data_IF_971698299747
#
_entry.id   IF_971698299747
#
_cell.length_a   1.000
_cell.length_b   1.000
_cell.length_c   1.000
_cell.angle_alpha   90.00
_cell.angle_beta   90.00
_cell.angle_gamma   90.00
#
_symmetry.space_group_name_H-M   'P 1'
#
loop_
_entity.id
_entity.type
_entity.pdbx_description
1 polymer ?
#
# COMPACT_ATOMS: atom_id res chain seq x y z
N UNK A 1 33.02 88.57 -45.88
CA UNK A 1 32.03 87.69 -46.16
C UNK A 1 33.03 86.13 -46.81
N UNK A 2 32.73 85.09 -45.84
CA UNK A 2 31.91 84.12 -45.42
C UNK A 2 32.23 82.84 -45.07
N UNK A 3 31.72 82.02 -44.53
CA UNK A 3 32.00 80.85 -44.94
C UNK A 3 32.55 80.17 -43.01
N UNK A 4 31.64 80.30 -41.81
CA UNK A 4 32.16 79.72 -41.02
C UNK A 4 30.69 79.29 -39.94
N UNK A 5 29.83 78.58 -41.18
CA UNK A 5 28.48 77.85 -40.20
C UNK A 5 27.50 77.03 -41.50
N UNK A 6 27.95 75.99 -41.34
CA UNK A 6 27.87 74.53 -41.72
C UNK A 6 27.61 73.41 -41.15
N UNK A 7 28.48 73.21 -40.25
CA UNK A 7 28.28 71.93 -39.03
C UNK A 7 27.52 71.94 -38.02
N UNK A 8 26.92 72.72 -37.26
CA UNK A 8 25.92 72.69 -36.48
C UNK A 8 24.67 72.53 -36.43
N UNK A 9 24.18 72.59 -37.83
CA UNK A 9 22.90 71.92 -38.37
C UNK A 9 22.82 71.28 -38.52
N UNK A 10 24.13 70.25 -38.96
CA UNK A 10 23.92 68.48 -39.16
C UNK A 10 23.82 67.57 -38.29
N UNK A 11 24.61 68.08 -36.95
CA UNK A 11 24.64 67.49 -36.10
C UNK A 11 23.05 67.48 -35.22
N UNK A 12 22.49 68.43 -35.41
CA UNK A 12 21.04 68.92 -34.48
C UNK A 12 20.37 68.03 -35.02
N UNK A 13 20.22 67.59 -36.69
CA UNK A 13 19.23 66.88 -37.68
C UNK A 13 19.24 65.54 -36.90
N UNK A 14 20.98 64.79 -37.33
CA UNK A 14 21.39 63.66 -36.42
C UNK A 14 20.73 63.33 -35.04
N UNK A 15 20.80 64.25 -33.89
CA UNK A 15 20.22 64.26 -32.61
C UNK A 15 18.81 64.10 -32.75
N UNK A 16 17.99 65.00 -33.48
CA UNK A 16 16.55 64.55 -33.13
C UNK A 16 16.21 63.00 -34.11
N UNK A 17 16.82 62.38 -35.10
CA UNK A 17 16.60 61.01 -35.67
C UNK A 17 17.07 60.03 -34.62
N UNK A 18 17.73 60.40 -34.15
CA UNK A 18 18.02 59.07 -33.15
C UNK A 18 17.87 59.50 -31.74
N UNK A 19 16.98 60.51 -31.29
CA UNK A 19 15.98 60.29 -30.27
C UNK A 19 14.51 60.25 -30.49
N UNK A 20 14.13 60.21 -32.03
CA UNK A 20 13.03 59.52 -32.86
C UNK A 20 13.17 58.27 -32.86
N UNK A 21 14.28 57.61 -32.79
CA UNK A 21 14.43 56.21 -33.02
C UNK A 21 14.39 55.01 -31.56
N UNK A 22 14.12 55.97 -30.23
CA UNK A 22 13.93 55.60 -28.90
C UNK A 22 12.80 55.43 -28.06
N UNK A 23 11.72 55.79 -28.76
CA UNK A 23 10.26 56.14 -28.17
C UNK A 23 9.02 55.64 -29.30
N UNK A 24 9.36 54.53 -30.10
CA UNK A 24 7.98 54.31 -30.62
C UNK A 24 8.16 53.18 -30.92
N UNK A 25 7.88 52.17 -29.89
CA UNK A 25 6.98 50.94 -29.43
C UNK A 25 6.06 51.38 -30.64
N UNK A 26 6.01 49.90 -31.64
CA UNK A 26 5.16 49.99 -33.07
C UNK A 26 3.29 49.95 -31.82
N UNK A 27 2.53 50.96 -32.52
CA UNK A 27 1.36 50.71 -31.89
C UNK A 27 0.83 49.73 -31.34
N UNK A 28 1.04 48.58 -32.57
CA UNK A 28 0.65 46.95 -32.10
C UNK A 28 1.49 46.35 -31.00
N UNK A 29 2.70 47.18 -30.82
CA UNK A 29 3.91 46.29 -29.45
C UNK A 29 2.77 46.63 -28.12
N UNK A 30 2.01 47.81 -28.47
CA UNK A 30 1.66 48.41 -26.86
C UNK A 30 0.03 47.72 -26.73
N UNK A 31 -0.58 47.85 -27.97
CA UNK A 31 -1.66 47.05 -28.14
C UNK A 31 -1.64 45.53 -27.29
N UNK A 32 -0.76 44.74 -28.07
CA UNK A 32 -0.43 43.45 -27.39
C UNK A 32 0.24 43.05 -25.87
N UNK A 33 0.95 44.29 -25.82
CA UNK A 33 1.11 44.16 -24.01
C UNK A 33 -0.34 44.53 -22.86
N UNK A 34 -1.11 45.64 -23.81
CA UNK A 34 -2.44 45.61 -23.00
C UNK A 34 -3.29 44.25 -23.04
N UNK A 35 -3.05 44.14 -23.79
CA UNK A 35 -4.02 42.84 -23.95
C UNK A 35 -3.30 41.55 -23.18
N UNK A 36 -1.68 41.40 -23.08
CA UNK A 36 -1.13 40.29 -22.51
C UNK A 36 -1.25 40.74 -21.12
N UNK A 37 -1.46 41.70 -20.67
CA UNK A 37 -1.49 42.26 -18.52
C UNK A 37 -3.05 42.30 -18.39
N UNK A 38 -4.00 42.53 -19.12
CA UNK A 38 -5.53 42.17 -19.14
C UNK A 38 -5.58 40.63 -19.34
N UNK A 39 -4.62 39.23 -19.94
CA UNK A 39 -5.02 38.20 -19.87
C UNK A 39 -4.35 37.82 -18.82
N UNK A 40 -3.38 38.33 -18.35
CA UNK A 40 -2.68 37.61 -16.94
C UNK A 40 -4.09 38.10 -15.69
N UNK A 41 -4.37 39.87 -15.74
CA UNK A 41 -5.27 39.76 -14.54
C UNK A 41 -6.33 38.98 -14.47
N UNK A 42 -6.89 38.44 -15.57
CA UNK A 42 -7.57 37.46 -15.57
C UNK A 42 -7.68 35.98 -15.65
N UNK A 43 -6.07 35.90 -15.47
CA UNK A 43 -5.43 34.58 -15.49
C UNK A 43 -6.29 33.22 -16.24
N UNK A 44 -6.60 34.08 -17.47
CA UNK A 44 -6.60 32.93 -18.72
C UNK A 44 -5.55 32.34 -19.36
N UNK A 45 -5.39 30.92 -19.62
CA UNK A 45 -4.37 30.65 -20.54
C UNK A 45 -4.56 30.77 -21.88
N UNK A 46 -5.56 30.99 -22.76
CA UNK A 46 -5.76 30.82 -24.10
C UNK A 46 -5.50 32.23 -24.06
N UNK A 47 -6.24 33.18 -23.58
CA UNK A 47 -5.97 34.38 -23.90
C UNK A 47 -4.33 35.53 -23.68
N UNK A 48 -3.67 34.57 -22.68
CA UNK A 48 -1.93 34.66 -22.34
C UNK A 48 -1.46 33.99 -23.56
N UNK A 49 -1.85 33.08 -24.57
CA UNK A 49 -1.21 32.53 -25.68
C UNK A 49 -0.92 33.25 -26.31
N UNK A 50 -2.16 34.24 -26.56
CA UNK A 50 -2.86 34.88 -27.68
C UNK A 50 -2.03 36.53 -27.99
N UNK A 51 -2.07 36.56 -26.32
CA UNK A 51 -1.34 37.79 -26.90
C UNK A 51 0.86 37.95 -26.09
N UNK A 52 0.86 36.67 -26.03
CA UNK A 52 1.93 36.39 -26.27
C UNK A 52 3.02 35.74 -27.18
N UNK A 53 1.85 35.53 -28.63
CA UNK A 53 2.30 35.60 -29.64
C UNK A 53 2.74 36.62 -30.23
N UNK A 54 1.39 37.52 -30.10
CA UNK A 54 1.68 38.68 -30.90
C UNK A 54 3.08 39.54 -30.17
N UNK A 55 3.17 38.99 -28.97
CA UNK A 55 4.22 39.34 -28.38
C UNK A 55 5.89 39.25 -28.74
N UNK A 56 5.55 38.03 -28.74
CA UNK A 56 6.54 36.96 -29.21
C UNK A 56 7.37 37.48 -30.44
N UNK A 57 6.22 37.54 -31.74
CA UNK A 57 6.74 38.04 -33.17
C UNK A 57 7.18 39.41 -33.24
N UNK A 58 6.58 40.40 -32.21
CA UNK A 58 7.34 41.67 -32.23
C UNK A 58 8.90 41.71 -31.63
N UNK A 59 8.52 40.81 -30.81
CA UNK A 59 9.74 40.96 -29.73
C UNK A 59 10.76 39.79 -28.72
N UNK A 60 10.94 38.93 -29.46
CA UNK A 60 11.48 37.24 -29.47
C UNK A 60 12.28 37.22 -28.34
N UNK A 61 13.23 37.98 -28.32
CA UNK A 61 14.31 37.93 -27.03
C UNK A 61 13.66 37.79 -25.77
N UNK A 62 12.73 38.82 -25.49
CA UNK A 62 11.91 39.59 -24.42
C UNK A 62 10.69 38.18 -24.17
N UNK A 63 10.06 38.08 -25.20
CA UNK A 63 8.56 37.34 -24.85
C UNK A 63 8.88 35.87 -24.79
N UNK A 64 10.08 34.86 -25.78
CA UNK A 64 10.03 34.14 -26.45
C UNK A 64 10.11 33.03 -25.25
N UNK A 65 10.60 33.34 -23.98
CA UNK A 65 10.70 31.78 -23.10
C UNK A 65 9.17 32.29 -22.26
N UNK A 66 8.36 33.34 -22.14
CA UNK A 66 7.31 33.20 -21.53
C UNK A 66 6.02 32.76 -22.30
N UNK A 67 6.64 32.61 -23.85
CA UNK A 67 5.48 32.61 -24.60
C UNK A 67 5.75 31.17 -25.12
N UNK A 68 6.63 30.14 -24.74
CA UNK A 68 6.80 28.92 -24.53
C UNK A 68 6.36 28.67 -23.52
N UNK A 69 6.64 28.76 -22.34
CA UNK A 69 5.98 28.74 -21.28
C UNK A 69 4.61 28.35 -21.04
N UNK A 70 3.56 29.64 -21.64
CA UNK A 70 2.47 29.48 -21.86
C UNK A 70 1.64 28.80 -22.95
N UNK A 71 2.40 28.16 -23.92
CA UNK A 71 2.06 27.53 -25.25
C UNK A 71 2.32 26.05 -24.56
N UNK A 72 3.09 25.81 -23.96
CA UNK A 72 3.20 24.28 -23.11
C UNK A 72 1.69 24.01 -22.33
N UNK A 73 1.80 25.14 -21.77
CA UNK A 73 0.79 24.90 -20.75
C UNK A 73 -0.81 24.81 -21.51
N UNK A 74 -0.70 25.72 -22.31
CA UNK A 74 -2.25 25.69 -22.74
C UNK A 74 -2.16 24.12 -23.57
N UNK A 75 -1.39 23.53 -24.19
CA UNK A 75 -1.02 22.81 -24.68
C UNK A 75 -1.68 21.40 -24.13
N UNK A 76 -0.78 21.45 -22.68
CA UNK A 76 -1.44 20.63 -21.81
C UNK A 76 -2.57 20.31 -20.81
N UNK A 77 -3.42 21.51 -20.68
CA UNK A 77 -4.49 22.12 -20.36
C UNK A 77 -5.75 21.68 -21.71
N UNK A 78 -5.34 22.22 -22.74
CA UNK A 78 -6.48 21.37 -24.12
C UNK A 78 -6.21 19.83 -24.09
N UNK A 79 -5.19 19.16 -23.81
CA UNK A 79 -5.16 17.71 -23.43
C UNK A 79 -5.86 17.49 -22.66
N UNK A 80 -5.64 18.24 -21.23
CA UNK A 80 -6.51 17.41 -19.39
C UNK A 80 -8.25 17.84 -19.99
N UNK A 81 -8.39 18.66 -20.91
CA UNK A 81 -10.28 18.87 -21.47
C UNK A 81 -10.68 17.64 -22.47
N UNK A 82 -9.74 17.36 -23.29
CA UNK A 82 -10.09 15.81 -24.21
C UNK A 82 -10.11 14.66 -23.04
N UNK A 83 -9.10 14.42 -22.64
CA UNK A 83 -9.24 13.43 -21.19
C UNK A 83 -9.96 13.44 -20.49
N UNK A 84 -10.32 14.24 -19.95
CA UNK A 84 -11.65 14.59 -19.25
C UNK A 84 -13.07 14.19 -19.56
N UNK A 85 -13.37 14.61 -21.25
CA UNK A 85 -14.07 14.12 -21.71
C UNK A 85 -14.33 12.95 -22.24
N UNK A 86 -13.52 12.22 -22.30
CA UNK A 86 -13.29 10.56 -22.01
C UNK A 86 -13.09 9.55 -21.02
N UNK A 87 -13.33 10.42 -20.47
CA UNK A 87 -13.51 10.00 -18.67
C UNK A 87 -12.25 9.07 -18.16
N UNK A 88 -10.92 9.23 -18.80
CA UNK A 88 -9.36 9.18 -18.52
C UNK A 88 -8.81 9.97 -17.74
N UNK A 89 -9.50 10.02 -16.30
CA UNK A 89 -9.34 10.92 -15.01
C UNK A 89 -8.03 10.76 -14.58
N UNK A 90 -7.47 9.91 -14.80
CA UNK A 90 -5.90 9.97 -14.55
C UNK A 90 -4.96 10.53 -15.46
N UNK A 91 -4.81 10.37 -16.59
CA UNK A 91 -4.25 11.15 -17.74
C UNK A 91 -4.86 12.50 -17.61
N UNK A 92 -5.89 12.74 -17.27
CA UNK A 92 -5.91 14.05 -17.04
C UNK A 92 -5.70 14.89 -16.10
N UNK A 93 -5.86 14.29 -15.05
CA UNK A 93 -4.78 14.55 -14.00
C UNK A 93 -3.62 15.08 -14.05
N UNK A 94 -3.04 14.10 -15.19
CA UNK A 94 -1.57 14.35 -14.63
C UNK A 94 -1.22 15.50 -15.90
N UNK A 95 -2.14 15.77 -16.93
CA UNK A 95 -2.39 17.22 -18.06
C UNK A 95 -3.08 18.46 -17.43
N UNK A 96 -3.38 17.86 -16.51
CA UNK A 96 -4.04 19.37 -15.87
C UNK A 96 -3.05 20.01 -14.56
N UNK A 97 -2.06 18.97 -14.08
CA UNK A 97 -0.89 19.08 -13.34
C UNK A 97 0.25 20.15 -13.97
N UNK A 98 0.74 19.46 -15.36
CA UNK A 98 1.61 20.16 -15.95
C UNK A 98 1.57 21.24 -16.75
N UNK A 99 -0.24 21.29 -16.81
CA UNK A 99 -0.82 22.69 -16.97
C UNK A 99 -0.54 23.94 -16.31
N UNK A 100 -1.01 23.51 -15.10
CA UNK A 100 -1.25 24.19 -13.83
C UNK A 100 0.29 24.60 -13.51
N UNK A 101 1.14 24.00 -13.31
CA UNK A 101 2.28 24.16 -12.73
C UNK A 101 3.47 24.72 -13.76
N UNK A 102 3.14 24.54 -15.25
CA UNK A 102 3.45 25.40 -15.91
C UNK A 102 3.49 26.79 -16.24
N UNK A 103 2.01 26.80 -15.77
CA UNK A 103 1.62 27.98 -15.52
C UNK A 103 0.00 28.35 -14.57
N UNK A 104 -0.07 29.07 -13.53
CA UNK A 104 -0.88 29.02 -12.82
C UNK A 104 -2.28 29.74 -13.09
N UNK A 105 -2.63 29.20 -14.14
CA UNK A 105 -3.97 30.23 -14.59
C UNK A 105 -5.39 29.63 -14.03
N UNK A 106 -6.24 30.15 -13.77
CA UNK A 106 -7.36 30.00 -13.24
C UNK A 106 -8.01 28.25 -13.79
N UNK A 107 -8.17 28.52 -14.79
CA UNK A 107 -9.02 27.83 -15.58
C UNK A 107 -8.26 26.04 -15.57
N UNK A 108 -6.82 26.42 -15.17
CA UNK A 108 -6.09 24.98 -15.12
C UNK A 108 -6.28 24.84 -13.64
N UNK A 109 -6.10 25.64 -12.83
CA UNK A 109 -6.24 25.21 -11.43
C UNK A 109 -7.49 24.60 -11.55
N UNK A 110 -8.53 24.99 -12.05
CA UNK A 110 -10.18 24.60 -11.83
C UNK A 110 -10.11 23.02 -12.54
N UNK A 111 -9.16 23.31 -14.05
CA UNK A 111 -9.14 21.61 -14.07
C UNK A 111 -8.58 21.00 -13.49
N UNK A 112 -7.59 20.87 -12.90
CA UNK A 112 -6.44 20.47 -11.70
C UNK A 112 -7.21 20.06 -10.43
N UNK A 113 -8.02 20.72 -9.97
CA UNK A 113 -8.78 20.58 -9.02
C UNK A 113 -10.03 19.41 -9.03
N UNK A 114 -10.59 19.41 -10.25
CA UNK A 114 -11.75 18.61 -10.86
C UNK A 114 -11.03 17.40 -10.94
N UNK A 115 -10.23 17.33 -11.69
CA UNK A 115 -9.58 16.19 -12.03
C UNK A 115 -9.00 15.35 -11.02
N UNK A 116 -8.28 15.94 -10.08
CA UNK A 116 -7.59 16.03 -8.50
C UNK A 116 -8.56 14.83 -7.41
N UNK A 117 -10.01 15.34 -7.70
CA UNK A 117 -10.84 15.11 -6.80
C UNK A 117 -11.05 13.90 -7.52
N UNK A 118 -10.92 12.94 -8.72
CA UNK A 118 -11.43 12.25 -8.91
C UNK A 118 -10.72 10.78 -8.58
N UNK A 119 -9.17 10.97 -8.59
CA UNK A 119 -8.04 10.30 -8.42
C UNK A 119 -7.39 10.30 -6.43
N UNK A 120 -8.26 11.78 -6.12
CA UNK A 120 -7.44 11.69 -4.67
C UNK A 120 -7.53 10.68 -3.78
N UNK A 121 -8.62 9.60 -3.91
CA UNK A 121 -8.50 8.15 -3.29
C UNK A 121 -6.86 7.36 -3.33
N UNK A 122 -6.44 7.69 -4.29
CA UNK A 122 -4.96 7.16 -4.27
C UNK A 122 -3.92 7.20 -3.38
N UNK A 123 -4.29 8.35 -2.45
CA UNK A 123 -3.51 8.86 -1.26
C UNK A 123 -3.94 8.29 -0.15
N UNK A 124 -5.41 7.85 -0.27
CA UNK A 124 -5.92 7.07 0.76
C UNK A 124 -5.61 5.43 0.99
N UNK A 125 -4.93 5.01 -0.27
CA UNK A 125 -4.22 3.83 -0.94
C UNK A 125 -2.75 4.28 -0.24
N UNK A 126 -2.04 4.79 -0.72
CA UNK A 126 -0.60 5.26 -0.41
C UNK A 126 -0.44 5.42 1.57
N UNK A 127 -1.66 5.74 1.74
CA UNK A 127 -1.58 5.97 3.49
C UNK A 127 -1.76 4.80 3.82
N UNK A 128 -2.59 3.76 3.34
CA UNK A 128 -2.40 2.30 4.02
C UNK A 128 -1.65 1.36 4.17
N UNK A 129 -1.37 1.35 2.47
CA UNK A 129 0.26 0.94 2.23
C UNK A 129 0.86 1.08 3.01
N UNK A 130 1.40 2.59 3.38
CA UNK A 130 2.30 2.89 4.11
C UNK A 130 2.29 2.02 5.79
N UNK A 131 1.29 2.40 6.14
CA UNK A 131 0.67 1.94 7.30
C UNK A 131 0.87 0.71 7.91
N UNK A 132 0.87 -0.40 6.93
CA UNK A 132 0.99 -1.81 6.73
C UNK A 132 2.75 -2.07 6.75
N UNK A 133 3.48 -1.33 6.07
CA UNK A 133 5.06 -1.36 6.14
C UNK A 133 5.52 -1.08 7.76
N UNK A 134 4.80 0.44 8.46
CA UNK A 134 5.30 0.37 9.74
C UNK A 134 4.55 -0.04 10.76
N UNK A 135 3.66 -0.96 10.18
CA UNK A 135 3.38 -2.44 11.57
C UNK A 135 3.86 -3.44 11.44
N UNK A 136 4.80 -3.31 10.69
CA UNK A 136 5.66 -4.80 10.59
C UNK A 136 6.63 -5.13 11.37
N UNK A 137 6.93 -6.50 11.96
CA UNK A 137 8.34 -6.31 12.93
C UNK A 137 8.99 -6.13 12.76
N UNK A 138 10.32 -5.23 13.32
CA UNK A 138 11.56 -5.08 12.53
C UNK A 138 12.14 -6.61 12.97
N UNK A 139 13.11 -6.48 12.15
CA UNK A 139 14.07 -7.81 11.86
C UNK A 139 13.10 -9.37 11.78
N UNK A 140 12.45 -9.14 10.81
CA UNK A 140 11.48 -10.24 10.93
C UNK A 140 12.13 -11.78 10.40
N UNK A 141 12.52 -11.55 9.91
CA UNK A 141 14.44 -13.05 9.59
C UNK A 141 14.40 -13.50 11.04
N UNK A 142 14.88 -12.67 11.60
CA UNK A 142 15.45 -12.91 13.04
C UNK A 142 14.75 -13.69 13.62
N UNK A 143 13.60 -12.84 13.70
CA UNK A 143 12.62 -13.34 14.39
C UNK A 143 11.96 -14.79 13.99
N UNK A 144 11.70 -14.75 12.62
CA UNK A 144 11.05 -16.33 12.64
C UNK A 144 12.30 -17.32 12.17
N UNK A 145 13.67 -17.44 12.63
CA UNK A 145 14.50 -17.81 12.45
C UNK A 145 15.08 -18.46 14.15
N UNK A 146 14.15 -17.29 15.23
CA UNK A 146 14.78 -17.55 16.34
C UNK A 146 13.72 -18.45 17.22
N UNK A 147 12.19 -18.32 16.88
CA UNK A 147 11.47 -19.11 16.72
C UNK A 147 11.24 -20.56 16.25
N UNK A 148 12.21 -20.41 15.34
CA UNK A 148 11.72 -22.21 14.26
C UNK A 148 13.08 -22.69 15.53
N UNK A 149 14.17 -22.68 15.55
CA UNK A 149 14.74 -23.14 16.21
C UNK A 149 14.79 -23.01 17.83
N UNK A 150 13.74 -22.79 18.53
CA UNK A 150 13.15 -22.63 19.68
C UNK A 150 12.32 -23.41 20.63
N UNK A 151 11.90 -24.37 21.47
CA UNK A 151 11.51 -25.17 21.91
C UNK A 151 10.04 -24.17 22.25
N UNK A 152 9.19 -24.82 21.46
CA UNK A 152 7.76 -24.27 22.06
C UNK A 152 7.42 -24.10 23.12
N UNK A 153 7.90 -24.91 24.41
CA UNK A 153 7.44 -24.66 25.53
C UNK A 153 8.45 -23.14 26.27
N UNK A 154 9.20 -22.69 25.68
CA UNK A 154 10.32 -21.51 26.15
C UNK A 154 9.63 -20.06 24.99
N UNK A 155 8.67 -20.38 24.39
CA UNK A 155 8.18 -19.41 23.70
C UNK A 155 7.90 -18.19 24.50
N UNK A 156 8.35 -17.26 24.07
CA UNK A 156 7.71 -15.83 25.32
C UNK A 156 6.49 -15.55 24.60
N UNK A 157 5.09 -15.95 25.07
CA UNK A 157 3.75 -15.59 24.50
C UNK A 157 3.62 -14.18 24.74
N UNK A 158 3.90 -13.14 25.09
CA UNK A 158 3.73 -11.98 25.02
C UNK A 158 4.36 -11.38 23.93
N UNK A 159 6.16 -12.00 23.51
CA UNK A 159 6.58 -11.09 22.58
C UNK A 159 5.45 -11.74 20.81
N UNK A 160 5.53 -13.20 21.15
CA UNK A 160 4.40 -13.59 20.03
C UNK A 160 3.55 -13.00 19.55
N UNK A 161 2.41 -12.81 20.63
CA UNK A 161 0.89 -12.54 20.14
C UNK A 161 1.77 -11.05 19.90
N UNK A 162 2.36 -10.58 20.33
CA UNK A 162 2.43 -8.64 19.49
C UNK A 162 3.04 -8.72 18.43
N UNK A 163 3.83 -10.00 18.03
CA UNK A 163 3.78 -10.27 16.46
C UNK A 163 3.33 -10.66 15.77
N UNK A 164 1.91 -11.70 16.05
CA UNK A 164 1.13 -12.02 15.23
C UNK A 164 -0.15 -10.61 15.01
N UNK A 165 -0.09 -9.85 16.40
CA UNK A 165 -0.78 -8.86 16.46
C UNK A 165 -0.32 -7.77 15.43
N UNK A 166 0.76 -7.46 15.28
CA UNK A 166 1.49 -6.48 14.16
C UNK A 166 1.56 -7.23 12.53
N UNK A 167 1.38 -8.15 12.82
CA UNK A 167 1.55 -8.74 11.34
C UNK A 167 0.08 -8.60 10.73
N UNK A 168 -0.85 -9.25 11.32
CA UNK A 168 -2.28 -9.28 11.13
C UNK A 168 -3.24 -7.28 10.89
N UNK A 169 -2.39 -6.58 11.91
CA UNK A 169 -2.76 -5.14 11.39
C UNK A 169 -2.28 -4.68 10.25
N UNK A 170 -1.17 -5.30 9.87
CA UNK A 170 -0.33 -5.02 8.61
C UNK A 170 -0.96 -5.34 7.84
N UNK A 171 -1.61 -6.67 7.14
CA UNK A 171 -2.58 -7.04 6.71
C UNK A 171 -3.67 -6.95 6.68
N UNK A 172 -4.06 -5.95 7.70
CA UNK A 172 -5.66 -5.28 7.29
C UNK A 172 -5.55 -4.06 6.87
N UNK A 173 -4.07 -3.33 7.24
CA UNK A 173 -3.91 -1.94 6.57
C UNK A 173 -4.11 -2.09 4.63
N UNK A 174 -3.26 -3.32 4.42
CA UNK A 174 -3.15 -4.17 2.80
C UNK A 174 -5.15 -4.52 2.86
N UNK A 175 -5.31 -4.97 2.88
CA UNK A 175 -6.96 -5.62 2.64
C UNK A 175 -7.81 -3.95 2.70
N UNK A 176 -7.67 -3.06 3.25
CA UNK A 176 -8.20 -1.60 3.81
C UNK A 176 -8.01 -0.86 1.96
N UNK A 177 -6.36 -1.19 1.83
CA UNK A 177 -5.79 -0.28 0.56
C UNK A 177 -6.51 -1.24 -0.61
N UNK A 178 -6.82 -2.28 -0.91
CA UNK A 178 -7.32 -3.66 -1.83
C UNK A 178 -8.37 -3.23 -1.96
N UNK A 179 -9.67 -2.67 -0.88
CA UNK A 179 -10.45 -2.59 -0.71
C UNK A 179 -11.02 -1.06 -1.35
N UNK A 180 -10.52 -0.17 -1.18
CA UNK A 180 -10.45 1.22 -1.57
C UNK A 180 -9.61 1.55 -3.40
N UNK A 181 -9.60 0.34 -3.66
CA UNK A 181 -8.90 0.03 -5.59
C UNK A 181 -10.32 -0.24 -5.75
N UNK A 182 -11.03 -1.48 -4.76
CA UNK A 182 -12.31 -2.31 -5.75
C UNK A 182 -13.59 -1.73 -5.86
N UNK A 183 -13.49 -0.61 -4.66
CA UNK A 183 -14.54 0.08 -4.67
C UNK A 183 -15.22 1.53 -5.57
N UNK A 184 -14.14 1.35 -6.57
CA UNK A 184 -14.02 2.59 -7.90
C UNK A 184 -13.80 1.86 -9.07
N UNK A 185 -15.09 2.07 -9.79
CA UNK A 185 -15.30 1.92 -11.08
C UNK A 185 -14.43 1.98 -11.97
N UNK A 186 -13.21 3.19 -12.10
CA UNK A 186 -12.39 3.40 -12.91
C UNK A 186 -10.83 2.96 -12.40
N UNK A 187 -11.13 1.69 -11.23
CA UNK A 187 -9.88 1.51 -11.16
C UNK A 187 -9.10 0.89 -11.73
N UNK A 188 -10.02 -0.03 -12.73
CA UNK A 188 -9.25 -0.78 -13.83
C UNK A 188 -8.38 -0.48 -14.88
N UNK A 189 -8.78 0.72 -15.12
CA UNK A 189 -8.25 2.18 -16.38
C UNK A 189 -7.33 2.67 -15.83
N UNK A 190 -7.26 2.87 -14.36
CA UNK A 190 -6.20 3.40 -13.96
C UNK A 190 -4.94 2.44 -13.24
N UNK A 191 -4.98 1.22 -13.17
CA UNK A 191 -4.22 0.22 -12.00
C UNK A 191 -3.57 -0.95 -13.06
N UNK A 192 -4.61 -1.38 -14.47
CA UNK A 192 -4.12 -2.36 -14.92
C UNK A 192 -2.81 -2.38 -15.95
N UNK A 193 -2.58 -1.03 -16.19
CA UNK A 193 -0.76 -1.15 -17.04
C UNK A 193 0.40 -1.67 -16.19
N UNK A 194 0.24 -1.57 -15.24
CA UNK A 194 1.72 -1.84 -14.04
C UNK A 194 1.28 -2.78 -12.76
N UNK A 195 0.53 -3.68 -12.77
CA UNK A 195 0.23 -4.51 -11.63
C UNK A 195 0.63 -3.93 -10.48
N UNK A 196 -0.42 -2.48 -10.16
CA UNK A 196 0.40 -2.41 -8.71
C UNK A 196 -1.00 -2.77 -7.35
N UNK A 197 -1.96 -3.35 -8.00
CA UNK A 197 -3.12 -3.89 -7.28
C UNK A 197 -2.55 -5.08 -7.23
N UNK A 198 -1.82 -6.33 -8.31
CA UNK A 198 -1.40 -7.14 -7.91
C UNK A 198 -0.53 -7.15 -7.06
N UNK A 199 0.66 -6.49 -6.59
CA UNK A 199 1.67 -6.16 -6.17
C UNK A 199 1.45 -5.91 -4.43
N UNK A 200 0.23 -4.85 -4.56
CA UNK A 200 -0.31 -5.10 -2.93
C UNK A 200 -0.91 -6.11 -2.37
N UNK A 201 -1.84 -7.10 -3.37
CA UNK A 201 -2.58 -7.99 -3.23
C UNK A 201 -0.70 -9.64 -2.54
N UNK A 202 -0.17 -9.44 -3.67
CA UNK A 202 0.64 -10.68 -3.16
C UNK A 202 1.90 -9.73 -2.05
N UNK A 203 1.93 -8.57 -1.68
CA UNK A 203 2.13 -8.24 -0.47
C UNK A 203 1.29 -8.35 1.06
N UNK A 204 0.19 -8.64 0.81
CA UNK A 204 -0.90 -9.31 1.74
C UNK A 204 -0.40 -10.57 1.95
N UNK A 205 -0.49 -11.38 0.90
CA UNK A 205 -0.43 -12.40 0.66
C UNK A 205 1.13 -13.09 1.89
N UNK A 206 2.15 -12.74 1.18
CA UNK A 206 3.27 -12.66 1.62
C UNK A 206 3.34 -12.40 3.05
N UNK A 207 2.68 -11.12 3.80
CA UNK A 207 2.35 -10.53 5.08
C UNK A 207 1.68 -11.86 5.93
N UNK A 208 0.43 -12.44 5.56
CA UNK A 208 -0.17 -13.14 6.20
C UNK A 208 0.38 -14.90 5.83
N UNK A 209 1.58 -15.29 5.14
CA UNK A 209 2.24 -16.30 4.98
C UNK A 209 3.43 -15.73 6.34
N UNK A 210 4.25 -14.92 6.41
CA UNK A 210 4.56 -15.02 8.02
C UNK A 210 3.66 -15.26 9.44
N UNK A 211 2.26 -14.95 9.59
CA UNK A 211 2.03 -15.12 10.55
C UNK A 211 1.43 -16.52 10.84
N UNK A 212 1.32 -17.04 9.29
CA UNK A 212 1.21 -18.69 8.90
C UNK A 212 1.96 -19.29 9.68
N UNK A 213 3.39 -18.96 8.87
CA UNK A 213 4.48 -19.90 9.40
C UNK A 213 4.80 -20.12 10.89
N UNK A 214 4.78 -18.83 11.77
CA UNK A 214 4.83 -18.96 13.17
C UNK A 214 3.65 -19.78 13.68
N UNK A 215 2.23 -19.94 13.63
CA UNK A 215 1.17 -20.92 13.79
C UNK A 215 2.18 -22.40 12.99
N UNK A 216 2.65 -22.33 12.23
CA UNK A 216 2.85 -23.72 11.89
C UNK A 216 3.76 -24.35 12.56
N UNK A 217 5.11 -23.57 12.85
CA UNK A 217 6.09 -23.97 13.89
C UNK A 217 5.65 -24.39 15.11
N UNK A 218 4.56 -23.61 15.62
CA UNK A 218 3.83 -24.64 16.76
C UNK A 218 2.85 -25.67 16.79
N UNK A 219 2.65 -25.71 15.91
CA UNK A 219 1.43 -26.44 15.42
C UNK A 219 2.55 -28.07 15.09
N UNK A 220 3.54 -27.69 14.40
CA UNK A 220 4.45 -29.04 13.92
C UNK A 220 5.03 -30.09 15.47
N UNK A 221 5.46 -28.40 16.30
CA UNK A 221 6.07 -29.02 17.26
C UNK A 221 5.07 -29.87 18.49
N UNK A 222 3.75 -29.21 18.41
CA UNK A 222 3.07 -30.01 19.32
C UNK A 222 2.46 -30.89 19.08
N UNK A 223 2.45 -31.31 17.54
CA UNK A 223 1.87 -32.60 17.17
C UNK A 223 3.13 -33.57 16.97
N UNK A 224 4.23 -33.00 16.94
CA UNK A 224 5.29 -34.44 17.49
C UNK A 224 5.22 -34.78 18.89
N UNK A 225 5.03 -33.93 19.47
CA UNK A 225 4.48 -34.34 20.92
C UNK A 225 3.81 -35.04 21.30
N UNK A 226 2.42 -34.55 21.35
CA UNK A 226 1.27 -35.48 20.44
C UNK A 226 1.12 -36.38 20.14
N UNK A 227 1.70 -36.79 18.96
CA UNK A 227 2.12 -38.16 18.86
C UNK A 227 3.33 -39.28 19.77
N UNK A 228 4.32 -38.68 20.12
CA UNK A 228 4.67 -39.46 21.12
C UNK A 228 4.35 -39.99 22.51
N UNK A 229 3.11 -38.69 22.86
CA UNK A 229 2.04 -38.95 24.14
C UNK A 229 0.89 -40.50 23.56
N UNK A 230 0.41 -40.04 22.33
CA UNK A 230 -0.19 -40.93 21.94
C UNK A 230 0.12 -42.43 21.83
N UNK A 231 1.38 -42.34 21.01
CA UNK A 231 1.86 -43.64 20.77
C UNK A 231 1.97 -44.51 22.08
N UNK A 232 2.56 -43.64 23.41
CA UNK A 232 3.14 -44.41 24.85
C UNK A 232 1.55 -44.72 25.14
N UNK A 233 0.38 -43.95 25.17
CA UNK A 233 -0.93 -44.25 26.15
C UNK A 233 -1.40 -45.86 25.09
N UNK A 234 -1.31 -45.85 23.84
CA UNK A 234 -1.78 -47.03 22.61
C UNK A 234 -0.86 -47.83 23.45
N UNK A 235 0.50 -48.04 23.45
CA UNK A 235 1.20 -48.87 23.68
C UNK A 235 1.48 -49.61 25.51
N UNK A 236 0.51 -48.82 26.14
CA UNK A 236 0.28 -49.28 27.90
C UNK A 236 -1.47 -49.50 27.57
N UNK A 237 -2.08 -49.42 27.03
CA UNK A 237 -3.44 -49.68 26.89
C UNK A 237 -3.27 -51.11 26.54
N UNK A 238 -2.40 -51.41 25.37
CA UNK A 238 -2.08 -52.82 25.03
C UNK A 238 -1.55 -53.78 25.84
N UNK A 239 -0.76 -53.31 26.77
CA UNK A 239 0.20 -54.17 27.75
C UNK A 239 -0.91 -54.42 28.97
N UNK A 240 -1.85 -53.17 29.53
CA UNK A 240 -2.30 -53.64 30.59
C UNK A 240 -3.63 -54.32 30.38
N UNK A 241 -4.40 -54.70 29.25
CA UNK A 241 -5.02 -55.32 28.48
C UNK A 241 -4.29 -56.75 28.49
N UNK A 242 -3.26 -56.64 28.23
CA UNK A 242 -2.80 -58.47 28.18
C UNK A 242 -2.59 -58.95 29.51
N UNK A 243 -2.54 -57.83 30.45
CA UNK A 243 -2.20 -58.33 32.05
C UNK A 243 -3.60 -58.19 32.93
N UNK A 244 -4.44 -57.34 33.00
CA UNK A 244 -5.30 -57.04 33.63
C UNK A 244 -6.54 -57.42 33.30
N UNK A 245 -8.26 -57.33 34.15
CA UNK A 245 -9.63 -57.43 33.26
C UNK A 245 -9.69 -55.82 32.75
N UNK A 246 -10.09 -55.85 31.63
CA UNK A 246 -10.46 -54.46 30.84
C UNK A 246 -10.49 -53.22 32.05
N UNK A 247 -11.87 -54.08 32.33
CA UNK A 247 -11.92 -52.71 34.04
C UNK A 247 -11.18 -52.29 34.94
N UNK A 248 -10.26 -52.89 35.44
CA UNK A 248 -8.88 -52.35 36.12
C UNK A 248 -7.57 -51.76 35.28
N UNK A 249 -7.63 -52.49 33.70
CA UNK A 249 -6.88 -52.01 32.72
C UNK A 249 -7.24 -50.38 32.68
N UNK A 250 -8.89 -49.81 32.03
CA UNK A 250 -9.36 -48.65 31.89
C UNK A 250 -9.13 -48.15 33.04
N UNK A 251 -9.19 -48.39 34.21
CA UNK A 251 -8.85 -47.72 35.94
C UNK A 251 -7.85 -46.91 35.60
N UNK A 252 -6.88 -47.95 35.46
CA UNK A 252 -5.41 -47.31 35.43
C UNK A 252 -5.11 -46.23 34.25
N UNK A 253 -5.98 -46.65 33.02
CA UNK A 253 -5.54 -45.87 31.49
C UNK A 253 -6.16 -44.33 32.19
N UNK A 254 -7.14 -44.24 32.78
CA UNK A 254 -7.50 -42.82 33.20
C UNK A 254 -6.83 -42.57 33.85
N UNK A 255 -5.70 -42.90 34.78
CA UNK A 255 -4.89 -41.90 35.70
C UNK A 255 -3.84 -41.24 34.49
N UNK A 256 -3.44 -42.74 33.47
CA UNK A 256 -1.78 -42.02 32.28
C UNK A 256 -2.86 -40.83 31.53
N UNK A 257 -3.77 -41.03 31.00
CA UNK A 257 -4.51 -39.69 30.13
C UNK A 257 -4.46 -38.47 30.96
N UNK A 258 -4.60 -38.47 32.01
CA UNK A 258 -5.03 -37.76 32.61
C UNK A 258 -3.45 -36.39 32.71
N UNK A 259 -2.53 -37.71 33.36
CA UNK A 259 -0.95 -37.33 33.44
C UNK A 259 -0.50 -36.91 31.86
N UNK A 260 -0.78 -37.19 30.90
CA UNK A 260 -0.18 -36.81 29.38
C UNK A 260 -0.65 -35.97 29.02
N UNK A 261 -2.14 -35.02 29.88
CA UNK A 261 -2.78 -34.29 29.28
C UNK A 261 -1.98 -32.73 29.95
N UNK A 262 -1.87 -33.49 31.58
CA UNK A 262 -0.92 -32.83 31.93
C UNK A 262 0.39 -32.27 31.23
N UNK A 263 1.32 -33.22 31.25
CA UNK A 263 2.54 -33.12 30.35
C UNK A 263 2.15 -32.09 29.17
N UNK A 264 1.53 -32.26 28.37
CA UNK A 264 1.17 -31.55 27.09
C UNK A 264 0.60 -30.20 27.75
N UNK A 265 -0.16 -29.90 28.41
CA UNK A 265 -0.49 -28.37 28.91
C UNK A 265 0.20 -27.29 28.64
N UNK A 266 1.71 -27.02 28.69
CA UNK A 266 2.40 -26.09 27.85
C UNK A 266 2.04 -25.77 26.16
N UNK A 267 1.76 -26.92 25.48
CA UNK A 267 1.59 -26.84 24.23
C UNK A 267 0.11 -26.51 24.32
N UNK A 268 -0.77 -26.64 24.49
CA UNK A 268 -2.01 -26.26 24.93
C UNK A 268 -2.01 -24.60 24.38
N UNK A 269 -1.66 -24.53 25.89
CA UNK A 269 -1.57 -22.81 26.54
C UNK A 269 -0.84 -22.36 24.97
N UNK A 270 -0.31 -22.68 24.45
CA UNK A 270 0.73 -21.74 23.43
C UNK A 270 -0.09 -21.98 22.20
N UNK A 271 -0.26 -22.88 21.49
CA UNK A 271 -1.57 -23.22 20.35
C UNK A 271 -2.83 -21.81 20.90
N UNK A 272 -3.54 -21.83 21.96
CA UNK A 272 -4.47 -21.76 22.12
C UNK A 272 -4.60 -19.87 22.16
N UNK A 273 -3.20 -19.54 22.78
CA UNK A 273 -2.64 -18.72 22.92
C UNK A 273 -2.62 -17.74 21.51
N UNK A 274 -1.90 -18.48 20.21
CA UNK A 274 -1.72 -18.14 19.03
C UNK A 274 -3.09 -17.97 18.30
N UNK A 275 -4.12 -18.74 18.46
CA UNK A 275 -5.67 -18.85 18.01
C UNK A 275 -5.86 -17.56 18.32
N UNK A 276 -6.15 -17.39 19.80
CA UNK A 276 -6.31 -16.00 19.83
C UNK A 276 -5.73 -14.84 19.56
N UNK A 277 -4.81 -15.12 19.39
CA UNK A 277 -3.75 -13.66 19.06
C UNK A 277 -3.77 -13.10 17.54
N UNK A 278 -3.91 -14.65 16.50
CA UNK A 278 -4.05 -14.32 15.07
C UNK A 278 -5.55 -13.92 14.78
N UNK A 279 -6.77 -14.17 15.64
CA UNK A 279 -8.06 -14.03 15.45
C UNK A 279 -7.91 -12.16 15.22
N UNK A 280 -7.63 -11.50 14.49
CA UNK A 280 -7.72 -10.04 14.84
C UNK A 280 -9.21 -9.48 14.77
N UNK A 281 -10.00 -9.03 15.93
CA UNK A 281 -11.03 -8.18 15.20
C UNK A 281 -12.39 -8.89 15.84
N UNK A 282 -12.01 -10.13 15.87
CA UNK A 282 -13.20 -11.02 16.25
C UNK A 282 -13.70 -10.83 18.20
N UNK A 283 -13.85 -10.03 18.70
CA UNK A 283 -14.39 -10.14 20.04
C UNK A 283 -13.59 -11.23 20.95
N UNK A 284 -12.73 -12.07 21.29
CA UNK A 284 -11.94 -12.68 22.04
C UNK A 284 -12.48 -14.19 21.61
N UNK A 285 -12.55 -14.31 20.48
CA UNK A 285 -13.01 -15.43 19.33
C UNK A 285 -11.40 -16.75 19.38
N UNK A 286 -11.44 -17.42 19.16
CA UNK A 286 -9.94 -18.60 18.42
C UNK A 286 -9.92 -18.31 17.03
N UNK A 287 -8.89 -18.54 16.12
CA UNK A 287 -8.95 -18.34 14.84
C UNK A 287 -9.54 -19.55 14.32
N UNK A 288 -10.08 -19.46 12.85
CA UNK A 288 -10.54 -20.62 12.66
C UNK A 288 -10.06 -21.91 12.23
N UNK A 289 -8.98 -22.03 12.44
CA UNK A 289 -7.83 -23.46 12.37
C UNK A 289 -7.55 -23.99 13.72
N UNK A 290 -8.32 -23.22 14.58
CA UNK A 290 -7.86 -23.70 16.27
C UNK A 290 -8.98 -25.15 16.48
N UNK A 291 -10.20 -24.46 16.16
CA UNK A 291 -11.27 -25.70 15.96
C UNK A 291 -10.75 -27.23 15.57
N UNK A 292 -9.80 -27.26 14.36
CA UNK A 292 -9.80 -28.81 14.36
C UNK A 292 -8.16 -28.91 14.60
N UNK A 293 -7.39 -28.06 15.11
CA UNK A 293 -6.72 -28.37 15.82
C UNK A 293 -7.11 -29.23 17.37
N UNK A 294 -7.84 -28.08 17.92
CA UNK A 294 -8.47 -28.94 19.44
C UNK A 294 -9.05 -30.15 19.26
N UNK A 295 -9.79 -30.45 18.34
CA UNK A 295 -10.00 -31.44 17.88
C UNK A 295 -8.89 -32.97 17.89
N UNK A 296 -8.33 -32.87 17.35
CA UNK A 296 -6.96 -33.56 17.56
C UNK A 296 -6.58 -34.06 18.86
N UNK A 297 -5.89 -32.58 19.41
CA UNK A 297 -5.87 -33.25 21.01
C UNK A 297 -7.15 -33.81 22.08
N UNK A 298 -7.94 -33.10 21.48
CA UNK A 298 -9.11 -33.93 22.07
C UNK A 298 -9.15 -35.52 22.00
N UNK A 299 -9.21 -36.20 20.83
CA UNK A 299 -9.12 -37.46 20.43
C UNK A 299 -8.03 -37.99 20.88
N UNK A 300 -6.88 -37.57 21.13
CA UNK A 300 -5.65 -38.13 21.80
C UNK A 300 -5.87 -38.16 23.77
N UNK A 301 -6.12 -37.20 24.19
CA UNK A 301 -6.70 -37.13 25.41
C UNK A 301 -7.70 -37.81 26.20
N UNK A 302 -9.07 -38.30 25.12
CA UNK A 302 -9.83 -39.06 25.77
C UNK A 302 -9.64 -40.79 25.66
N UNK A 303 -9.82 -41.30 26.35
CA UNK A 303 -9.86 -42.41 27.20
C UNK A 303 -11.29 -42.56 25.90
N UNK A 304 -11.39 -43.51 25.11
CA UNK A 304 -12.63 -44.25 24.44
C UNK A 304 -13.30 -45.45 25.07
N UNK A 305 -13.93 -46.09 25.61
CA UNK A 305 -14.43 -47.11 26.78
C UNK A 305 -15.52 -47.65 25.50
N UNK A 306 -15.07 -48.85 25.45
CA UNK A 306 -14.21 -50.32 26.30
C UNK A 306 -12.69 -49.59 25.95
N UNK A 307 -11.75 -50.00 26.47
CA UNK A 307 -10.39 -49.38 26.47
C UNK A 307 -9.45 -49.72 24.58
N UNK A 308 -10.18 -51.13 24.58
CA UNK A 308 -10.32 -51.73 23.12
C UNK A 308 -10.32 -50.72 21.97
N UNK A 309 -11.83 -49.85 22.40
CA UNK A 309 -12.09 -48.83 21.19
C UNK A 309 -10.71 -47.97 20.74
N UNK A 310 -10.28 -47.09 21.85
CA UNK A 310 -9.21 -46.65 21.93
C UNK A 310 -7.80 -47.24 21.51
N UNK A 311 -7.29 -48.40 21.07
CA UNK A 311 -6.26 -49.07 20.74
C UNK A 311 -7.08 -49.03 19.13
N UNK A 312 -8.15 -49.50 18.78
CA UNK A 312 -8.31 -49.33 17.53
C UNK A 312 -8.97 -48.29 16.61
N UNK A 313 -9.16 -47.38 16.99
CA UNK A 313 -9.13 -45.74 16.64
C UNK A 313 -7.76 -45.29 16.32
N UNK A 314 -6.64 -45.60 16.72
CA UNK A 314 -5.51 -45.12 17.14
C UNK A 314 -4.87 -44.75 15.67
N UNK A 315 -5.47 -45.58 14.85
CA UNK A 315 -4.76 -45.72 12.97
C UNK A 315 -5.21 -44.05 12.33
N UNK A 316 -6.63 -43.89 12.38
CA UNK A 316 -7.30 -42.63 12.37
C UNK A 316 -6.51 -41.21 13.28
N UNK A 317 -6.37 -41.66 14.57
CA UNK A 317 -6.23 -40.59 15.25
C UNK A 317 -4.39 -40.09 14.48
N UNK A 318 -3.54 -41.06 14.59
CA UNK A 318 -2.16 -41.11 14.22
C UNK A 318 -2.42 -39.97 12.41
N UNK A 319 -3.20 -40.56 11.45
CA UNK A 319 -3.88 -39.72 10.52
C UNK A 319 -3.89 -38.41 10.47
N UNK A 320 -4.23 -38.05 11.84
CA UNK A 320 -5.07 -36.66 11.93
C UNK A 320 -3.26 -35.97 12.14
N UNK A 321 -2.64 -36.68 13.73
CA UNK A 321 -1.98 -35.81 14.26
C UNK A 321 -0.49 -35.67 12.69
N UNK A 322 -0.60 -36.32 11.87
CA UNK A 322 0.69 -36.92 10.65
C UNK A 322 0.21 -35.73 9.94
N UNK A 323 -0.74 -34.94 9.74
CA UNK A 323 -1.15 -33.74 8.79
C UNK A 323 -0.56 -32.60 9.31
N UNK A 324 -0.39 -32.33 10.55
CA UNK A 324 0.52 -31.37 11.52
C UNK A 324 2.24 -31.54 11.12
N UNK A 325 2.74 -33.31 11.05
CA UNK A 325 3.95 -33.17 10.87
C UNK A 325 4.27 -32.77 9.83
N UNK A 326 3.93 -32.43 8.55
CA UNK A 326 4.73 -32.25 7.53
C UNK A 326 5.57 -31.76 7.30
N UNK A 327 7.01 -31.89 7.21
CA UNK A 327 8.18 -30.65 6.91
C UNK A 327 7.70 -29.10 6.31
N UNK A 328 6.66 -29.52 4.89
CA UNK A 328 6.16 -28.70 4.15
C UNK A 328 5.59 -27.20 4.96
N UNK A 329 5.20 -27.39 5.91
CA UNK A 329 4.10 -26.84 7.79
C UNK A 329 6.09 -25.83 7.73
N UNK A 330 6.72 -26.20 7.29
CA UNK A 330 8.36 -25.33 8.15
C UNK A 330 8.67 -24.72 6.90
N UNK A 331 8.49 -24.49 5.69
CA UNK A 331 8.81 -24.14 4.97
C UNK A 331 8.90 -22.45 4.82
N UNK A 332 9.94 -21.60 5.11
CA UNK A 332 9.96 -20.11 5.63
C UNK A 332 9.99 -19.44 4.49
N UNK A 333 9.25 -18.42 4.59
CA UNK A 333 8.11 -17.41 3.43
C UNK A 333 9.33 -16.55 3.17
N UNK A 334 9.74 -16.57 1.56
CA UNK A 334 10.71 -15.58 1.14
C UNK A 334 10.48 -13.95 1.74
N UNK A 335 11.62 -13.61 2.35
CA UNK A 335 11.39 -12.17 2.86
C UNK A 335 12.76 -11.70 1.96
N UNK A 336 12.00 -10.56 1.25
CA UNK A 336 12.73 -9.81 0.44
C UNK A 336 12.75 -8.29 0.81
N UNK A 337 13.72 -7.55 0.18
CA UNK A 337 13.41 -5.84 0.56
C UNK A 337 11.88 -5.31 0.14
N UNK A 338 11.85 -6.14 -0.73
CA UNK A 338 10.24 -5.33 -1.08
C UNK A 338 9.21 -5.87 -0.36
N UNK A 339 8.96 -6.76 0.64
CA UNK A 339 8.49 -6.96 1.64
C UNK A 339 8.38 -6.39 2.80
N UNK A 340 10.07 -5.95 3.03
CA UNK A 340 10.25 -5.09 4.31
C UNK A 340 10.40 -3.74 4.40
N UNK A 341 10.83 -3.05 2.94
CA UNK A 341 10.38 -1.98 2.88
C UNK A 341 9.60 -1.02 1.67
N UNK A 342 8.91 -0.40 1.86
CA UNK A 342 7.93 0.20 1.02
C UNK A 342 8.88 1.15 -0.22
N UNK A 343 9.97 1.66 -0.12
CA UNK A 343 10.53 2.42 -0.93
C UNK A 343 11.01 1.23 -2.01
N UNK A 344 11.58 -0.05 -1.63
CA UNK A 344 11.85 -0.88 -2.77
C UNK A 344 10.89 -1.23 -3.18
N UNK A 345 9.57 -1.94 -2.41
CA UNK A 345 8.06 -1.94 -3.05
C UNK A 345 7.79 -0.82 -4.08
N UNK A 346 7.62 0.95 -3.87
CA UNK A 346 7.08 1.44 -4.83
C UNK A 346 8.37 1.44 -5.98
N UNK A 347 9.20 1.70 -5.81
CA UNK A 347 10.55 1.58 -7.11
C UNK A 347 10.26 0.40 -8.34
N UNK A 348 9.02 -0.85 -8.19
CA UNK A 348 8.82 -1.52 -9.36
C UNK A 348 7.65 -0.88 -9.75
N UNK A 349 6.75 0.10 -9.17
CA UNK A 349 5.84 0.92 -9.74
C UNK A 349 6.26 2.22 -10.18
N UNK A 350 7.46 2.74 -10.87
CA UNK A 350 7.62 4.10 -11.11
C UNK A 350 6.57 5.24 -11.23
N UNK A 351 5.55 4.94 -12.28
CA UNK A 351 4.50 5.62 -12.80
C UNK A 351 3.45 5.97 -11.80
N UNK A 352 3.00 4.90 -11.23
CA UNK A 352 2.56 5.13 -9.58
C UNK A 352 3.02 6.19 -8.67
N UNK A 353 4.13 5.65 -8.59
CA UNK A 353 5.02 6.87 -7.36
C UNK A 353 5.13 8.53 -8.34
N UNK A 354 5.45 8.25 -9.25
CA UNK A 354 5.40 9.66 -9.94
C UNK A 354 4.24 9.95 -9.39
N UNK A 355 2.78 9.34 -9.49
CA UNK A 355 1.65 9.98 -9.93
C UNK A 355 1.60 10.27 -8.09
N UNK A 356 1.79 9.44 -6.96
CA UNK A 356 1.57 9.73 -5.95
C UNK A 356 2.15 11.36 -5.60
N UNK A 357 3.70 11.40 -6.14
CA UNK A 357 4.22 12.45 -5.75
C UNK A 357 3.49 13.70 -6.07
N UNK A 358 3.47 13.63 -7.61
CA UNK A 358 2.03 14.95 -7.87
C UNK A 358 0.82 15.44 -7.18
N UNK A 359 0.26 13.51 -6.89
CA UNK A 359 -1.28 14.37 -6.05
C UNK A 359 -0.38 14.87 -4.46
N UNK A 360 0.14 14.50 -3.83
CA UNK A 360 0.93 14.71 -2.73
C UNK A 360 1.53 16.20 -2.65
N UNK A 361 1.85 16.63 -3.68
CA UNK A 361 2.50 18.45 -4.24
C UNK A 361 0.93 19.42 -4.47
N UNK A 362 0.07 18.66 -4.79
CA UNK A 362 -1.06 19.25 -5.20
C UNK A 362 -2.29 18.94 -3.97
N UNK A 363 -2.45 18.42 -2.88
CA UNK A 363 -3.29 17.77 -2.34
C UNK A 363 -3.78 18.68 -1.51
N UNK A 364 -3.45 19.92 -0.59
CA UNK A 364 -3.84 20.47 -0.34
C UNK A 364 -4.51 22.06 -1.41
N UNK A 365 -4.49 21.97 -2.02
CA UNK A 365 -4.90 22.56 -3.46
C UNK A 365 -6.28 22.11 -3.82
N UNK A 366 -6.33 20.45 -4.40
CA UNK A 366 -7.19 19.93 -4.49
C UNK A 366 -8.38 19.52 -3.13
N UNK A 367 -7.70 19.59 -2.05
CA UNK A 367 -9.05 19.71 -0.74
C UNK A 367 -9.58 21.18 -0.53
N UNK A 368 -8.90 21.94 -0.87
CA UNK A 368 -9.33 23.36 -0.35
C UNK A 368 -9.13 24.67 -1.37
N UNK A 369 -8.76 23.97 -2.48
CA UNK A 369 -8.34 25.10 -3.92
C UNK A 369 -10.02 25.53 -4.22
N UNK A 370 -10.65 25.38 -4.46
CA UNK A 370 -12.55 26.23 -4.56
C UNK A 370 -12.90 26.29 -3.20
N UNK A 371 -12.28 27.81 -2.70
CA UNK A 371 -13.48 28.29 -1.67
C UNK A 371 -14.41 28.46 -2.18
N UNK A 372 -16.01 27.87 -1.34
CA UNK A 372 -17.08 28.50 -1.93
C UNK A 372 -17.87 29.43 -2.91
N UNK A 373 -16.90 30.50 -3.38
CA UNK A 373 -17.54 31.24 -4.06
C UNK A 373 -17.87 31.10 -5.87
N UNK A 374 -16.86 30.20 -6.03
CA UNK A 374 -17.10 30.19 -7.58
C UNK A 374 -17.94 28.64 -8.30
N UNK A 375 -19.51 28.73 -7.20
CA UNK A 375 -20.12 27.86 -7.78
C UNK A 375 -21.15 28.38 -7.93
N UNK A 376 -21.42 29.29 -7.89
CA UNK A 376 -22.62 30.20 -8.24
C UNK A 376 -22.22 31.57 -9.59
N UNK A 377 -22.06 30.97 -10.75
CA UNK A 377 -22.04 31.76 -12.05
C UNK A 377 -22.36 30.84 -13.11
#
# INVERSE_FOLDING_TARGET
MGVFTSHKKWRIFSLAIVLGLLGCTSAEHEAALVDYEKALAAKNIEKIVVALTQLNEISPTEYGKAFERANKASKAYNKAIALQLSGEDYQAYLSSHRAYRAWPAQDSKAMLVMTGKKVEWLLAVEKNLKKSYDLLPRNISILLDKYQNKSVTDWDLITINQYLEQLGKSSRALTKALKLIDEKESSHLILDENGWYQGINEQQKRVKGLSEHLINIAQYHSADELWKLNSHLVDKSKALLSQVESNLAQAEMKVRFQKAKEQYLPFTTLIENLSFASALGNGNRHAKWYVNWSNVELQVFTLNEPIEQHIQQNTSTVKLIESYRQLSMLVKPNIDEKLVNQQQFMAVYPSISSLLIKLNQDKTLISYGLSTSQYNR
#
